data_IF_466475553656
#
_entry.id   IF_466475553656
#
_cell.length_a   1.000
_cell.length_b   1.000
_cell.length_c   1.000
_cell.angle_alpha   90.00
_cell.angle_beta   90.00
_cell.angle_gamma   90.00
#
_symmetry.space_group_name_H-M   'P 1'
#
loop_
_entity.id
_entity.type
_entity.pdbx_description
1 polymer ?
#
# COMPACT_ATOMS: atom_id res chain seq x y z
N UNK A 1 -0.06 -6.59 16.80
CA UNK A 1 -0.75 -6.46 15.55
C UNK A 1 -2.34 -5.91 15.22
N UNK A 2 -3.23 -5.81 15.93
CA UNK A 2 -4.28 -5.70 16.33
C UNK A 2 -5.06 -4.14 15.72
N UNK A 3 -4.15 -3.37 16.27
CA UNK A 3 -4.21 -2.35 16.27
C UNK A 3 -4.46 -1.14 14.52
N UNK A 4 -3.48 -1.75 13.56
CA UNK A 4 -3.07 -1.36 12.25
C UNK A 4 -3.89 -1.50 11.59
N UNK A 5 -4.80 -2.60 11.52
CA UNK A 5 -5.91 -2.83 10.59
C UNK A 5 -7.22 -1.94 10.76
N UNK A 6 -7.27 -0.84 11.56
CA UNK A 6 -8.53 0.26 11.74
C UNK A 6 -8.64 0.90 10.58
N UNK A 7 -8.21 0.84 9.44
CA UNK A 7 -8.85 1.70 8.19
C UNK A 7 -7.44 2.39 7.68
N UNK A 8 -6.47 1.77 6.90
CA UNK A 8 -5.53 2.56 6.05
C UNK A 8 -6.94 4.46 5.29
N UNK A 9 -6.86 5.42 5.81
CA UNK A 9 -7.62 6.12 5.54
C UNK A 9 -6.77 6.68 3.77
N UNK A 10 -7.96 7.11 2.64
CA UNK A 10 -7.23 7.79 1.82
C UNK A 10 -6.85 9.50 1.94
N UNK A 11 -6.60 10.12 3.30
CA UNK A 11 -6.36 11.21 3.52
C UNK A 11 -4.58 11.13 4.14
N UNK A 12 -4.84 10.05 4.72
CA UNK A 12 -3.28 9.68 5.01
C UNK A 12 -2.28 8.97 4.06
N UNK A 13 -3.04 8.20 3.24
CA UNK A 13 -2.06 7.78 2.07
C UNK A 13 -1.98 8.83 0.82
N UNK A 14 -3.11 10.02 0.97
CA UNK A 14 -2.40 11.48 0.19
C UNK A 14 -1.71 12.30 0.95
N UNK A 15 -1.25 12.23 2.02
CA UNK A 15 -0.24 13.07 2.74
C UNK A 15 0.79 12.13 2.82
N UNK A 16 0.87 10.96 3.11
CA UNK A 16 2.07 9.55 2.45
C UNK A 16 2.74 10.34 1.50
N UNK A 17 1.92 10.10 -0.08
CA UNK A 17 2.39 10.82 -1.46
C UNK A 17 3.01 12.10 -0.78
N UNK A 18 2.42 12.71 -0.67
CA UNK A 18 3.14 13.97 -0.33
C UNK A 18 4.15 14.38 -0.01
N UNK A 19 4.53 13.55 1.26
CA UNK A 19 5.45 13.61 1.64
C UNK A 19 6.62 12.71 1.09
N UNK A 20 6.28 11.72 0.38
CA UNK A 20 7.32 10.98 -0.88
C UNK A 20 7.78 11.76 -1.75
N UNK A 21 6.64 12.73 -2.19
CA UNK A 21 7.16 13.89 -3.31
C UNK A 21 7.94 14.51 -2.39
N UNK A 22 7.88 15.30 -1.75
CA UNK A 22 8.68 16.05 -1.33
C UNK A 22 9.85 15.80 -0.63
N UNK A 23 9.97 14.77 -0.21
CA UNK A 23 11.28 14.04 0.23
C UNK A 23 12.10 14.09 -1.13
N UNK A 24 11.66 13.29 -1.93
CA UNK A 24 11.94 13.08 -3.71
C UNK A 24 12.92 14.46 -3.82
N UNK A 25 12.07 15.71 -4.17
CA UNK A 25 12.53 16.44 -4.31
C UNK A 25 13.37 17.46 -3.33
N UNK A 26 13.21 16.77 -1.85
CA UNK A 26 14.76 17.29 -1.06
C UNK A 26 15.87 16.84 -1.64
N UNK A 27 15.51 15.49 -1.39
CA UNK A 27 17.07 14.42 -1.70
C UNK A 27 17.79 14.97 -3.27
N UNK A 28 17.12 15.41 -4.64
CA UNK A 28 17.34 16.11 -5.47
C UNK A 28 18.00 17.38 -5.23
N UNK A 29 17.80 18.26 -4.68
CA UNK A 29 18.18 19.48 -4.11
C UNK A 29 19.29 19.37 -3.45
N UNK A 30 19.42 18.45 -2.06
CA UNK A 30 20.40 17.74 -1.52
C UNK A 30 21.66 17.28 -2.84
N UNK A 31 21.21 16.49 -3.86
CA UNK A 31 22.17 15.94 -4.94
C UNK A 31 23.05 17.32 -5.05
N UNK A 32 22.42 17.83 -5.61
CA UNK A 32 22.63 19.02 -6.68
C UNK A 32 23.51 19.56 -6.24
N UNK A 33 23.25 20.40 -4.60
CA UNK A 33 24.26 21.06 -3.71
C UNK A 33 25.55 20.50 -3.70
N UNK A 34 25.87 19.24 -3.10
CA UNK A 34 26.79 18.51 -3.23
C UNK A 34 27.32 18.71 -4.56
N UNK A 35 26.98 18.14 -5.69
CA UNK A 35 27.47 18.17 -7.16
C UNK A 35 27.76 19.46 -7.37
N UNK A 36 27.21 20.77 -6.97
CA UNK A 36 28.10 22.20 -7.11
C UNK A 36 29.01 22.18 -6.47
N UNK A 37 28.94 21.31 -5.11
CA UNK A 37 30.52 22.24 -4.16
C UNK A 37 31.75 21.29 -4.44
N UNK A 38 31.62 19.66 -4.97
CA UNK A 38 32.60 18.87 -5.91
C UNK A 38 33.00 19.66 -7.33
N UNK A 39 32.14 20.54 -7.96
CA UNK A 39 32.40 20.98 -9.36
C UNK A 39 33.24 21.96 -8.70
N UNK A 40 33.14 23.08 -7.75
CA UNK A 40 34.25 24.32 -7.24
C UNK A 40 35.43 23.94 -6.58
N UNK A 41 35.36 22.40 -5.56
CA UNK A 41 36.48 21.77 -5.15
C UNK A 41 37.51 21.12 -6.43
N UNK A 42 37.04 21.01 -7.24
CA UNK A 42 37.95 20.38 -8.42
C UNK A 42 38.51 21.25 -9.47
N UNK A 43 38.58 22.61 -8.84
CA UNK A 43 38.88 24.06 -9.72
C UNK A 43 39.39 24.79 -9.27
N UNK A 44 40.93 24.68 -8.31
CA UNK A 44 41.99 25.11 -8.10
C UNK A 44 41.84 27.22 -8.66
N UNK A 45 41.42 26.98 -9.92
CA UNK A 45 41.58 28.64 -10.45
C UNK A 45 40.27 28.72 -9.75
N UNK A 46 38.94 28.42 -9.24
CA UNK A 46 38.20 29.21 -8.72
C UNK A 46 38.05 29.06 -7.26
N UNK A 47 38.54 28.00 -6.53
CA UNK A 47 38.80 28.01 -5.14
C UNK A 47 40.12 28.88 -4.88
N UNK A 48 40.74 29.90 -5.74
CA UNK A 48 41.70 30.97 -6.02
C UNK A 48 40.76 31.86 -6.08
N UNK A 49 40.32 31.91 -6.42
CA UNK A 49 39.15 32.99 -6.80
C UNK A 49 38.37 33.48 -6.09
N UNK A 50 37.81 32.36 -4.47
CA UNK A 50 36.80 32.74 -4.04
C UNK A 50 37.62 33.89 -2.55
N UNK A 51 38.97 34.07 -3.04
CA UNK A 51 39.95 35.21 -2.30
C UNK A 51 39.53 37.22 -2.44
N UNK A 52 38.01 37.27 -2.17
CA UNK A 52 37.27 38.21 -2.68
C UNK A 52 37.99 39.74 -2.27
N UNK A 53 38.10 39.70 -0.97
CA UNK A 53 39.25 40.44 -0.57
C UNK A 53 40.46 40.96 -1.06
N UNK A 54 41.37 40.14 -1.28
CA UNK A 54 42.57 40.31 -1.63
C UNK A 54 42.52 40.35 -3.27
N UNK A 55 41.55 39.81 -3.93
CA UNK A 55 40.82 40.47 -5.50
C UNK A 55 41.01 41.39 -5.24
N UNK A 56 39.85 41.93 -4.43
CA UNK A 56 39.35 43.75 -4.49
C UNK A 56 40.65 44.45 -3.95
N UNK A 57 41.75 44.41 -3.76
CA UNK A 57 43.06 44.99 -2.75
C UNK A 57 43.64 44.75 -4.33
N UNK A 58 43.75 43.94 -5.63
CA UNK A 58 44.49 44.13 -6.88
C UNK A 58 45.70 42.85 -6.07
N UNK A 59 45.79 42.58 -5.36
CA UNK A 59 46.91 41.34 -5.06
C UNK A 59 46.03 39.60 -5.07
N UNK A 60 45.56 39.71 -6.55
CA UNK A 60 45.09 38.07 -6.55
C UNK A 60 45.93 37.16 -5.81
N UNK A 61 45.34 35.71 -5.01
CA UNK A 61 45.62 34.88 -4.22
C UNK A 61 46.62 33.78 -5.44
N UNK A 62 47.36 33.34 -5.57
CA UNK A 62 48.20 32.34 -6.49
C UNK A 62 47.10 30.98 -6.19
N UNK A 63 47.06 30.48 -7.27
CA UNK A 63 46.52 29.29 -7.79
C UNK A 63 46.70 28.23 -6.54
N UNK A 64 47.71 27.88 -6.19
CA UNK A 64 48.53 27.27 -5.53
C UNK A 64 48.15 27.42 -4.06
N UNK A 65 47.34 28.23 -3.63
CA UNK A 65 47.31 28.63 -2.55
C UNK A 65 46.14 29.16 -1.78
N UNK A 66 45.40 28.13 -2.22
CA UNK A 66 44.07 27.47 -1.92
C UNK A 66 43.42 26.71 -0.48
N UNK A 67 44.18 26.41 0.35
CA UNK A 67 43.83 25.06 1.03
C UNK A 67 43.14 25.54 2.56
N UNK A 68 42.78 26.78 2.86
CA UNK A 68 41.72 26.91 3.99
C UNK A 68 40.67 27.11 3.13
N UNK A 69 40.53 27.65 1.95
CA UNK A 69 38.91 27.48 1.33
C UNK A 69 38.28 26.07 0.82
N UNK A 70 39.51 25.40 1.01
CA UNK A 70 39.27 23.98 0.42
C UNK A 70 38.73 23.06 1.51
N UNK A 71 39.63 23.22 2.54
CA UNK A 71 39.21 22.58 3.93
C UNK A 71 37.70 22.87 4.34
N UNK A 72 37.36 24.53 4.45
CA UNK A 72 36.14 24.86 4.91
C UNK A 72 35.08 23.95 3.53
N UNK A 73 35.04 23.75 2.22
CA UNK A 73 34.15 23.13 1.56
C UNK A 73 34.41 21.85 1.25
N UNK A 74 35.08 21.46 1.65
CA UNK A 74 35.39 19.96 2.31
C UNK A 74 34.48 19.61 3.29
N UNK A 75 34.26 20.34 4.59
CA UNK A 75 33.55 20.58 5.63
C UNK A 75 32.37 20.49 5.38
N UNK A 76 31.73 21.26 4.33
CA UNK A 76 30.63 21.53 3.94
C UNK A 76 30.27 20.64 3.79
N UNK A 77 31.10 19.50 2.13
CA UNK A 77 30.48 18.63 1.28
C UNK A 77 30.37 17.65 2.34
N UNK A 78 31.35 17.19 3.45
CA UNK A 78 30.88 16.16 4.19
C UNK A 78 29.53 16.18 5.44
N UNK A 79 29.19 17.49 5.66
CA UNK A 79 27.69 17.76 5.89
C UNK A 79 26.84 17.33 5.03
N UNK A 80 26.91 17.88 3.90
CA UNK A 80 26.07 17.63 2.75
C UNK A 80 26.10 16.41 2.34
N UNK A 81 26.89 15.20 2.53
CA UNK A 81 26.69 14.00 2.55
C UNK A 81 26.12 13.59 2.98
N UNK A 82 26.83 13.46 4.68
CA UNK A 82 25.74 13.06 5.80
C UNK A 82 23.64 13.46 5.87
N UNK A 83 23.85 14.47 5.33
CA UNK A 83 22.28 14.86 4.93
C UNK A 83 22.05 13.89 4.09
N UNK A 84 22.61 13.54 2.53
CA UNK A 84 22.09 13.06 1.93
C UNK A 84 21.78 11.30 2.15
N UNK A 85 22.92 10.87 3.05
CA UNK A 85 22.64 9.36 3.88
C UNK A 85 21.32 9.36 4.62
N UNK A 86 20.90 10.72 5.31
CA UNK A 86 19.94 10.50 6.03
C UNK A 86 18.78 10.55 5.44
N UNK A 87 18.56 11.59 3.94
CA UNK A 87 17.36 11.38 3.17
C UNK A 87 17.49 10.35 3.00
N UNK A 88 17.88 9.31 1.82
CA UNK A 88 18.05 8.04 1.49
C UNK A 88 17.38 7.15 2.61
N UNK A 89 17.73 7.23 4.07
CA UNK A 89 17.38 6.21 4.95
C UNK A 89 15.86 6.56 5.25
N UNK A 90 15.31 7.81 5.34
CA UNK A 90 14.05 8.46 5.44
C UNK A 90 12.88 7.60 4.10
N UNK A 91 13.93 8.11 2.59
CA UNK A 91 13.69 7.47 1.86
C UNK A 91 12.99 5.93 1.58
N UNK A 92 14.25 5.44 2.18
CA UNK A 92 13.77 3.60 2.27
C UNK A 92 12.71 3.24 3.16
N UNK A 93 12.89 4.37 4.16
CA UNK A 93 11.71 4.09 5.34
C UNK A 93 10.19 4.29 4.34
N UNK A 94 10.21 5.21 4.13
CA UNK A 94 9.04 5.54 3.85
C UNK A 94 8.07 4.41 2.45
N UNK A 95 9.21 4.31 1.79
CA UNK A 95 9.09 3.17 0.70
C UNK A 95 8.41 1.89 1.45
N UNK A 96 9.29 1.08 2.99
CA UNK A 96 8.88 0.35 3.53
C UNK A 96 7.46 0.80 4.18
N UNK A 97 7.20 1.80 4.42
CA UNK A 97 5.55 2.07 5.17
C UNK A 97 4.67 2.13 3.73
N UNK A 98 4.98 2.12 2.36
CA UNK A 98 4.30 1.97 1.49
C UNK A 98 4.01 0.89 1.39
N UNK A 99 4.88 -0.08 1.21
CA UNK A 99 4.74 -1.87 1.17
C UNK A 99 3.41 -2.06 2.47
N UNK A 100 3.91 -1.83 3.43
CA UNK A 100 3.03 -2.33 4.43
C UNK A 100 1.52 -1.90 4.23
N UNK A 101 1.43 -0.68 3.47
CA UNK A 101 0.28 0.34 3.53
C UNK A 101 -0.75 -0.78 2.33
N UNK A 102 0.15 -1.55 1.80
CA UNK A 102 -0.02 -2.40 0.59
C UNK A 102 -0.68 -3.94 0.68
N UNK A 103 0.08 -4.27 2.07
CA UNK A 103 -0.16 -5.13 2.67
C UNK A 103 -1.42 -5.35 2.97
N UNK A 104 -1.42 -3.95 3.74
CA UNK A 104 -2.91 -4.13 4.62
C UNK A 104 -4.23 -3.94 3.29
N UNK A 105 -4.03 -2.75 2.50
CA UNK A 105 -4.98 -3.03 1.55
C UNK A 105 -5.80 -4.42 0.99
N UNK A 106 -4.64 -5.28 0.67
CA UNK A 106 -4.72 -6.54 0.04
C UNK A 106 -5.34 -7.10 1.20
N UNK A 107 -4.91 -7.45 2.05
CA UNK A 107 -5.34 -7.76 3.22
C UNK A 107 -7.13 -7.86 3.78
N UNK A 108 -7.29 -6.07 3.38
CA UNK A 108 -8.91 -5.66 3.49
C UNK A 108 -9.63 -5.94 2.50
N UNK A 109 -9.01 -5.93 0.32
CA UNK A 109 -9.59 -6.57 -0.08
C UNK A 109 -9.84 -8.29 0.07
N UNK A 110 -8.61 -9.11 0.52
CA UNK A 110 -9.16 -10.49 0.53
C UNK A 110 -10.17 -10.80 1.79
N UNK A 111 -10.76 -10.43 2.88
CA UNK A 111 -11.41 -10.03 3.88
C UNK A 111 -12.65 -9.54 3.04
N UNK A 112 -12.62 -8.99 2.27
CA UNK A 112 -14.02 -8.37 1.45
C UNK A 112 -14.53 -9.56 0.40
N UNK A 113 -13.43 -10.25 -0.50
CA UNK A 113 -13.47 -11.17 -1.11
C UNK A 113 -14.26 -12.26 -0.16
N UNK A 114 -13.52 -13.04 0.67
CA UNK A 114 -14.61 -14.17 1.64
C UNK A 114 -15.60 -13.54 2.40
N UNK A 115 -15.86 -12.51 2.37
CA UNK A 115 -17.64 -12.09 2.79
C UNK A 115 -18.34 -11.94 1.50
N UNK A 116 -18.08 -11.82 0.36
CA UNK A 116 -18.81 -12.20 -0.94
C UNK A 116 -19.09 -13.52 -1.06
N UNK A 117 -18.11 -14.41 -1.49
CA UNK A 117 -18.28 -16.26 -1.31
C UNK A 117 -19.02 -16.39 -0.20
N UNK A 118 -19.06 -15.81 0.78
CA UNK A 118 -19.71 -16.27 1.99
C UNK A 118 -21.37 -15.89 1.74
N UNK A 119 -21.70 -14.94 0.98
CA UNK A 119 -22.90 -14.30 0.42
C UNK A 119 -23.23 -15.46 -0.77
N UNK A 120 -22.49 -15.24 -1.38
CA UNK A 120 -23.02 -16.14 -2.54
C UNK A 120 -23.09 -17.48 -2.74
N UNK A 121 -22.76 -18.67 -1.40
CA UNK A 121 -23.16 -19.80 -1.10
C UNK A 121 -24.65 -19.38 -0.50
N UNK A 122 -24.83 -18.25 0.42
CA UNK A 122 -26.21 -17.92 1.01
C UNK A 122 -27.40 -17.82 -0.24
N UNK A 123 -26.93 -17.23 -1.39
CA UNK A 123 -27.81 -17.21 -2.39
C UNK A 123 -27.49 -17.85 -3.16
N UNK A 124 -26.96 -18.90 -3.46
CA UNK A 124 -26.85 -20.06 -4.31
C UNK A 124 -27.66 -21.09 -3.57
N UNK A 125 -27.30 -21.45 -2.19
CA UNK A 125 -28.33 -22.53 -1.16
C UNK A 125 -30.15 -21.71 -1.38
N UNK A 126 -30.33 -20.26 -0.90
CA UNK A 126 -31.63 -20.00 -1.05
C UNK A 126 -32.55 -19.92 -2.55
N UNK A 127 -31.52 -20.10 -3.79
CA UNK A 127 -32.12 -20.20 -5.38
C UNK A 127 -32.23 -21.46 -5.47
N UNK A 128 -31.96 -22.39 -4.98
CA UNK A 128 -31.96 -23.76 -4.73
C UNK A 128 -33.21 -24.23 -4.55
N UNK A 129 -33.79 -23.47 -2.93
CA UNK A 129 -35.12 -23.57 -2.52
C UNK A 129 -35.80 -22.46 -3.07
N UNK A 130 -35.56 -21.80 -3.81
CA UNK A 130 -36.88 -20.62 -4.72
C UNK A 130 -36.86 -21.32 -6.02
N UNK A 131 -36.09 -21.68 -6.26
CA UNK A 131 -36.57 -22.73 -7.33
C UNK A 131 -37.24 -24.13 -7.28
N UNK A 132 -36.94 -24.70 -6.53
CA UNK A 132 -38.44 -25.69 -5.97
C UNK A 132 -39.49 -25.38 -5.70
N UNK A 133 -39.39 -23.76 -4.60
CA UNK A 133 -40.80 -23.60 -4.21
C UNK A 133 -41.45 -23.42 -5.77
N UNK A 134 -40.64 -22.31 -6.45
CA UNK A 134 -41.40 -22.06 -7.70
C UNK A 134 -42.16 -23.03 -8.70
N UNK A 135 -41.00 -23.86 -8.74
CA UNK A 135 -42.12 -25.51 -9.44
C UNK A 135 -43.16 -25.83 -9.42
N UNK A 136 -43.42 -25.98 -7.85
CA UNK A 136 -44.48 -26.59 -7.03
C UNK A 136 -45.58 -24.91 -6.93
N UNK A 137 -45.53 -23.87 -6.83
CA UNK A 137 -46.03 -22.66 -7.08
C UNK A 137 -46.55 -22.27 -7.57
N UNK A 138 -45.89 -22.79 -9.31
CA UNK A 138 -46.59 -22.70 -10.63
C UNK A 138 -48.01 -24.08 -10.89
N UNK A 139 -49.04 -23.08 -11.21
CA UNK A 139 -50.04 -23.80 -11.48
C UNK A 139 -50.40 -25.18 -12.46
N UNK A 140 -49.42 -26.11 -12.11
CA UNK A 140 -49.06 -27.72 -12.78
C UNK A 140 -50.04 -28.22 -11.98
N UNK A 141 -50.40 -29.40 -12.97
CA UNK A 141 -51.42 -30.49 -12.13
C UNK A 141 -50.44 -31.51 -11.54
N UNK A 142 -49.51 -31.31 -10.52
CA UNK A 142 -49.12 -32.30 -9.70
C UNK A 142 -49.49 -33.63 -9.68
N UNK A 143 -50.53 -33.83 -9.38
CA UNK A 143 -51.11 -35.24 -8.92
C UNK A 143 -50.86 -35.29 -7.43
N UNK A 144 -50.47 -34.46 -6.37
CA UNK A 144 -50.22 -34.52 -5.25
C UNK A 144 -50.54 -33.47 -4.08
N UNK A 145 -51.85 -32.71 -5.02
CA UNK A 145 -52.36 -31.86 -4.12
C UNK A 145 -53.27 -32.43 -3.55
N UNK A 146 -53.93 -33.42 -3.86
CA UNK A 146 -55.05 -34.62 -2.99
C UNK A 146 -54.78 -34.81 -1.53
N UNK A 147 -53.54 -35.11 -1.26
CA UNK A 147 -52.58 -35.49 -0.15
C UNK A 147 -52.69 -34.54 0.74
N UNK A 148 -52.82 -35.05 1.92
CA UNK A 148 -52.82 -33.61 2.94
C UNK A 148 -51.58 -33.74 3.53
N UNK A 149 -50.31 -33.96 3.35
CA UNK A 149 -49.51 -34.32 4.18
C UNK A 149 -48.40 -33.78 3.08
N UNK A 150 -48.75 -33.39 1.85
CA UNK A 150 -47.79 -33.16 0.23
C UNK A 150 -46.85 -31.76 0.77
N UNK A 151 -47.55 -30.93 1.17
CA UNK A 151 -47.27 -29.61 1.28
C UNK A 151 -46.24 -29.44 2.32
N UNK A 152 -46.69 -30.15 3.65
CA UNK A 152 -45.60 -30.59 4.57
C UNK A 152 -44.52 -30.92 3.82
N UNK A 153 -44.46 -32.14 3.50
CA UNK A 153 -43.20 -32.61 2.51
C UNK A 153 -42.00 -31.54 2.36
N UNK A 154 -42.69 -31.44 0.83
CA UNK A 154 -42.05 -30.51 0.24
C UNK A 154 -41.20 -29.37 0.81
N UNK A 155 -41.64 -28.60 1.54
CA UNK A 155 -41.51 -27.49 2.38
C UNK A 155 -40.00 -28.15 3.47
N UNK A 156 -40.52 -29.27 3.96
CA UNK A 156 -39.78 -29.89 4.82
C UNK A 156 -37.79 -30.52 3.94
N UNK A 157 -38.41 -30.99 2.77
CA UNK A 157 -37.15 -31.11 1.67
C UNK A 157 -36.74 -29.96 1.16
N UNK A 158 -37.05 -29.06 0.54
CA UNK A 158 -36.67 -27.42 0.53
C UNK A 158 -36.03 -27.17 1.69
N UNK A 159 -36.63 -27.14 2.57
CA UNK A 159 -35.43 -26.32 3.77
C UNK A 159 -34.06 -27.34 3.86
N UNK A 160 -34.48 -28.65 4.41
CA UNK A 160 -33.52 -29.91 4.34
C UNK A 160 -32.27 -29.34 3.48
N UNK A 161 -32.67 -29.29 2.28
CA UNK A 161 -31.93 -29.46 1.30
C UNK A 161 -30.76 -28.16 0.90
N UNK A 162 -31.92 -27.14 0.69
CA UNK A 162 -30.88 -25.44 1.26
C UNK A 162 -30.30 -25.20 2.33
N UNK A 163 -30.04 -25.92 3.66
CA UNK A 163 -29.69 -26.22 4.88
C UNK A 163 -28.65 -27.05 4.69
N UNK A 164 -28.54 -28.05 3.83
CA UNK A 164 -27.18 -28.66 3.57
C UNK A 164 -26.42 -28.56 2.53
N UNK A 165 -26.88 -27.78 1.79
CA UNK A 165 -26.04 -26.58 0.31
C UNK A 165 -25.01 -25.90 1.16
N UNK A 166 -25.81 -24.70 1.98
CA UNK A 166 -25.65 -24.14 2.64
C UNK A 166 -24.53 -24.27 3.53
N UNK A 167 -24.22 -25.69 4.68
CA UNK A 167 -23.56 -26.14 5.41
C UNK A 167 -22.52 -26.53 4.71
N UNK A 168 -22.38 -27.16 3.55
CA UNK A 168 -21.42 -27.44 2.92
C UNK A 168 -20.42 -26.66 2.23
N UNK A 169 -20.91 -25.70 1.87
CA UNK A 169 -20.80 -24.37 1.46
C UNK A 169 -19.89 -23.63 2.34
N UNK A 170 -20.52 -23.72 3.60
CA UNK A 170 -19.67 -22.82 4.44
C UNK A 170 -18.50 -23.79 5.18
N UNK A 171 -18.52 -25.11 5.34
CA UNK A 171 -17.78 -26.11 6.07
C UNK A 171 -16.15 -25.86 4.57
N UNK A 172 -16.81 -26.09 3.44
CA UNK A 172 -15.53 -25.86 2.24
C UNK A 172 -15.03 -24.67 2.28
N UNK A 173 -15.67 -23.70 2.66
CA UNK A 173 -14.97 -21.77 2.91
C UNK A 173 -14.11 -22.11 4.31
N UNK A 174 -14.98 -22.55 5.67
CA UNK A 174 -13.77 -22.55 6.83
C UNK A 174 -12.95 -23.03 6.25
N UNK A 175 -12.86 -24.49 5.79
CA UNK A 175 -11.72 -25.46 5.42
C UNK A 175 -10.40 -24.89 4.63
N UNK A 176 -10.86 -23.55 3.99
CA UNK A 176 -9.90 -23.22 2.70
C UNK A 176 -9.52 -22.03 3.15
N UNK A 177 -10.39 -21.36 4.27
CA UNK A 177 -9.76 -20.41 5.12
C UNK A 177 -8.81 -21.06 6.38
N UNK A 178 -9.08 -22.17 6.16
CA UNK A 178 -7.53 -22.10 7.24
C UNK A 178 -6.62 -22.97 6.86
N UNK A 179 -6.49 -23.13 5.55
CA UNK A 179 -5.46 -23.63 4.82
C UNK A 179 -4.08 -22.12 4.32
N UNK A 180 -4.91 -21.05 4.74
CA UNK A 180 -4.50 -19.88 4.18
C UNK A 180 -3.96 -19.23 5.61
N UNK A 181 -4.10 -19.39 6.60
CA UNK A 181 -3.45 -19.05 7.67
C UNK A 181 -2.46 -20.17 7.83
#
# INVERSE_FOLDING_TARGET
MVYLEESVDRTKLKELLQYSKRLYRFEQRVVNIRDSIEEVLDQDEDLAGMYLTKKMEGNPQPTESHEEIELLLEAYLKQVEEIANQVESISSQLKTTEDVVNIILDSQRNSLMLLEIRLTVLAVALGVGTFITSLFGMNLFSGFEEHPVAFYSITLVTITLALTLAGFGFLKVYKMSKRLN
#
